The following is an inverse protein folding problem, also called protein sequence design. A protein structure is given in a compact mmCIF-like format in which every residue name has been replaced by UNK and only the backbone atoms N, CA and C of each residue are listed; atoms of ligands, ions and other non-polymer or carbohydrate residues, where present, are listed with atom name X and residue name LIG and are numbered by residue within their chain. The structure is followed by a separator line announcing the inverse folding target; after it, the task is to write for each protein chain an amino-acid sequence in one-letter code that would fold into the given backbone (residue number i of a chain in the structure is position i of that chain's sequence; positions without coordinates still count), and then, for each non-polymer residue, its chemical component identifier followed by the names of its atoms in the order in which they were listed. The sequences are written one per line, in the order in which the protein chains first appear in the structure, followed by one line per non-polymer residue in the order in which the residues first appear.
data_IF_898968783583
#
_entry.id   IF_898968783583
#
_cell.length_a   1.000
_cell.length_b   1.000
_cell.length_c   1.000
_cell.angle_alpha   90.00
_cell.angle_beta   90.00
_cell.angle_gamma   90.00
#
_symmetry.space_group_name_H-M   'P 1'
#
loop_
_entity.id
_entity.type
_entity.pdbx_description
1 polymer ?
#
# COMPACT_ATOMS: atom_id res chain seq x y z
N UNK A 1 -5.77 13.84 -4.29
CA UNK A 1 -4.32 12.59 -5.08
C UNK A 1 -4.51 12.15 -6.25
N UNK A 2 -3.70 12.19 -7.31
CA UNK A 2 -3.69 11.50 -7.80
C UNK A 2 -3.06 9.78 -7.71
N UNK A 3 -3.53 9.39 -8.46
CA UNK A 3 -2.90 7.86 -8.73
C UNK A 3 -1.36 7.79 -9.00
N UNK A 4 -1.11 8.80 -9.99
CA UNK A 4 0.74 9.58 -9.98
C UNK A 4 1.23 9.37 -8.42
N UNK A 5 0.80 10.72 -7.58
CA UNK A 5 1.48 10.95 -6.69
C UNK A 5 1.53 9.73 -5.60
N UNK A 6 0.64 9.01 -5.58
CA UNK A 6 0.51 7.55 -4.39
C UNK A 6 0.97 6.47 -5.04
N UNK A 7 1.31 6.06 -6.64
CA UNK A 7 2.15 5.67 -6.87
C UNK A 7 3.50 5.65 -6.52
N UNK A 8 4.03 7.61 -7.20
CA UNK A 8 5.67 7.89 -6.33
C UNK A 8 6.11 7.74 -4.82
N UNK A 9 4.59 7.64 -4.19
CA UNK A 9 4.99 7.95 -2.63
C UNK A 9 5.36 6.14 -2.01
N UNK A 10 4.51 5.33 -3.05
CA UNK A 10 5.19 3.95 -2.75
C UNK A 10 6.19 3.63 -3.20
N UNK A 11 6.69 3.73 -4.92
CA UNK A 11 8.05 3.73 -5.15
C UNK A 11 8.88 4.21 -4.40
N UNK A 12 8.54 5.31 -3.53
CA UNK A 12 10.00 6.13 -2.71
C UNK A 12 10.24 4.95 -1.34
N UNK A 13 9.33 4.55 -1.02
CA UNK A 13 9.51 3.69 0.20
C UNK A 13 9.77 2.52 -0.47
N UNK A 14 9.10 1.98 -1.27
CA UNK A 14 9.88 0.38 -1.59
C UNK A 14 11.11 0.60 -2.33
N UNK A 15 11.98 1.60 -2.95
CA UNK A 15 13.12 1.92 -3.15
C UNK A 15 14.30 1.74 -2.34
N UNK A 16 14.05 2.29 -0.90
CA UNK A 16 14.77 2.51 -0.13
C UNK A 16 14.90 0.53 0.99
N UNK A 17 13.99 -0.39 0.41
CA UNK A 17 14.03 -1.41 0.82
C UNK A 17 14.38 -2.50 -0.05
N UNK A 18 14.52 -2.41 -1.04
CA UNK A 18 15.01 -3.35 -1.74
C UNK A 18 16.28 -3.70 -1.63
N UNK A 19 16.54 -4.96 -1.64
CA UNK A 19 18.33 -6.11 -1.62
C UNK A 19 19.12 -5.27 -2.08
N UNK A 20 20.00 -5.27 -1.45
CA UNK A 20 21.48 -4.69 -2.10
C UNK A 20 21.80 -5.33 -3.70
N UNK A 21 21.57 -6.40 -3.24
CA UNK A 21 21.69 -7.82 -4.52
C UNK A 21 20.63 -8.41 -4.67
N UNK A 22 20.60 -9.06 -5.98
CA UNK A 22 19.27 -10.24 -6.37
C UNK A 22 17.78 -9.60 -6.55
N UNK A 23 17.17 -10.27 -6.18
CA UNK A 23 15.63 -10.13 -6.43
C UNK A 23 15.27 -9.99 -5.39
N UNK A 24 14.15 -8.73 -5.18
CA UNK A 24 13.67 -8.71 -3.97
C UNK A 24 11.95 -8.73 -4.48
N UNK A 25 11.42 -9.67 -3.89
CA UNK A 25 10.09 -10.32 -3.72
C UNK A 25 8.82 -8.86 -3.33
N UNK A 26 8.18 -8.71 -3.81
CA UNK A 26 7.09 -7.51 -3.44
C UNK A 26 5.70 -8.01 -3.91
N UNK A 27 5.17 -7.82 -2.98
CA UNK A 27 3.41 -8.19 -2.95
C UNK A 27 2.87 -7.39 -2.75
N UNK A 28 1.92 -6.83 -3.49
CA UNK A 28 0.11 -5.56 -3.40
C UNK A 28 -0.56 -6.78 -3.28
N UNK A 29 -0.95 -6.46 -1.44
CA UNK A 29 -2.24 -7.07 -1.37
C UNK A 29 -3.65 -5.96 -0.83
N UNK A 30 -4.56 -6.27 -1.61
CA UNK A 30 -5.69 -6.20 -1.42
C UNK A 30 -6.62 -6.45 -1.21
N UNK A 31 -8.09 -5.90 -0.60
CA UNK A 31 -9.43 -6.90 -0.37
C UNK A 31 -9.95 -6.30 -1.64
N UNK A 32 -11.18 -7.13 -2.24
CA UNK A 32 -12.45 -6.98 -3.61
C UNK A 32 -12.88 -5.19 -3.29
N UNK A 33 -13.00 -5.26 -1.80
CA UNK A 33 -13.66 -4.02 -1.48
C UNK A 33 -12.64 -2.59 -1.90
N UNK A 34 -11.82 -2.66 -1.84
CA UNK A 34 -11.10 -1.79 -1.87
C UNK A 34 -10.10 -1.41 -3.67
N UNK A 35 -10.32 -2.37 -4.09
CA UNK A 35 -10.04 -2.65 -5.34
C UNK A 35 -10.65 -1.96 -6.73
N UNK A 36 -10.10 -1.16 -6.90
CA UNK A 36 -10.88 0.28 -7.84
C UNK A 36 -9.64 -0.01 -9.16
N UNK A 37 -9.94 0.94 -10.26
CA UNK A 37 -9.30 1.46 -11.39
C UNK A 37 -7.40 1.97 -10.73
N UNK A 38 -8.21 3.30 -10.24
CA UNK A 38 -7.00 3.57 -9.27
C UNK A 38 -5.87 2.90 -8.59
N UNK A 39 -6.23 2.00 -7.83
CA UNK A 39 -5.53 1.05 -7.01
C UNK A 39 -4.71 0.16 -8.03
N UNK A 40 -4.99 -0.35 -9.45
CA UNK A 40 -4.39 -1.09 -10.47
C UNK A 40 -3.51 0.47 -11.14
N UNK A 41 -3.87 1.47 -11.30
CA UNK A 41 -2.94 2.56 -11.90
C UNK A 41 -1.48 2.66 -10.66
N UNK A 42 -1.64 2.67 -9.59
CA UNK A 42 -0.66 2.64 -8.50
C UNK A 42 0.51 1.51 -8.97
N UNK A 43 -0.08 0.12 -8.81
CA UNK A 43 -0.12 -0.70 -9.12
C UNK A 43 1.49 -0.26 -10.54
N UNK A 44 0.39 -0.79 -11.51
CA UNK A 44 1.31 -0.11 -12.46
C UNK A 44 2.34 0.84 -12.94
N UNK A 45 2.14 2.05 -12.62
CA UNK A 45 3.11 3.11 -12.13
C UNK A 45 4.18 3.17 -10.45
N UNK A 46 4.06 2.24 -9.99
CA UNK A 46 4.87 1.97 -8.92
C UNK A 46 6.11 0.78 -9.89
N UNK A 47 5.14 0.02 -10.68
CA UNK A 47 6.33 -1.18 -11.60
C UNK A 47 7.05 -0.42 -12.28
N UNK A 48 6.19 0.62 -13.39
CA UNK A 48 7.24 1.45 -14.42
C UNK A 48 8.21 2.07 -13.70
N UNK A 49 7.90 2.81 -12.55
CA UNK A 49 8.87 3.69 -11.79
C UNK A 49 10.42 2.71 -10.56
N UNK A 50 10.32 1.65 -10.54
CA UNK A 50 10.78 0.69 -10.14
C UNK A 50 12.03 0.18 -11.11
N UNK A 51 11.39 -0.32 -12.42
CA UNK A 51 12.58 -0.55 -13.10
C UNK A 51 13.37 0.52 -13.69
N UNK A 52 13.19 1.40 -13.91
CA UNK A 52 14.01 2.94 -13.75
C UNK A 52 15.06 3.29 -12.96
N UNK A 53 14.55 2.99 -11.57
CA UNK A 53 15.16 3.63 -10.62
C UNK A 53 16.09 2.05 -9.84
N UNK A 54 16.01 0.72 -10.49
CA UNK A 54 16.87 -0.27 -10.04
C UNK A 54 18.27 -0.04 -9.75
N UNK A 55 19.25 -0.36 -9.44
CA UNK A 55 20.84 -0.03 -9.03
C UNK A 55 20.90 -1.20 -9.60
N UNK A 56 22.24 -1.20 -10.74
CA UNK A 56 23.29 -2.63 -11.02
C UNK A 56 22.93 -3.64 -10.26
N UNK A 57 22.84 -4.66 -10.58
CA UNK A 57 22.62 -6.12 -9.35
C UNK A 57 21.53 -6.48 -8.93
N UNK A 58 20.68 -5.28 -8.77
CA UNK A 58 19.46 -5.37 -7.99
C UNK A 58 18.11 -5.30 -9.76
N UNK A 59 17.54 -6.56 -8.78
CA UNK A 59 15.90 -7.25 -9.66
C UNK A 59 14.99 -6.98 -8.85
N UNK A 60 13.85 -6.66 -9.36
CA UNK A 60 12.48 -6.52 -8.67
C UNK A 60 11.28 -7.86 -9.40
N UNK A 61 10.75 -8.40 -8.40
CA UNK A 61 10.07 -9.11 -9.14
C UNK A 61 8.11 -8.59 -7.92
N UNK A 62 7.30 -8.16 -8.80
CA UNK A 62 6.19 -7.28 -8.05
C UNK A 62 5.00 -8.32 -8.85
N UNK A 63 4.20 -8.85 -7.66
CA UNK A 63 2.89 -8.95 -7.74
C UNK A 63 1.75 -8.39 -7.54
N UNK A 64 0.98 -9.16 -7.23
CA UNK A 64 -0.49 -8.24 -6.89
C UNK A 64 -1.31 -9.35 -6.73
N UNK A 65 -2.21 -9.59 -5.29
CA UNK A 65 -3.18 -10.08 -4.77
C UNK A 65 -4.11 -9.61 -4.26
N UNK A 66 -5.59 -10.15 -4.80
CA UNK A 66 -6.95 -9.31 -4.54
C UNK A 66 -7.41 -10.16 -3.54
N UNK A 67 -7.75 -10.06 -2.32
CA UNK A 67 -8.48 -11.06 -1.08
C UNK A 67 -10.03 -10.68 -1.86
N UNK A 68 -10.95 -11.76 -1.85
CA UNK A 68 -11.95 -12.07 -2.35
C UNK A 68 -12.61 -11.37 -0.33
N UNK A 69 -13.03 -10.88 -0.43
CA UNK A 69 -13.26 -10.25 0.85
C UNK A 69 -15.29 -10.57 1.11
N UNK A 70 -15.82 -11.09 0.97
CA UNK A 70 -17.32 -11.84 0.40
C UNK A 70 -17.40 -11.89 1.76
N UNK A 71 -16.92 -12.61 3.16
CA UNK A 71 -16.96 -13.08 4.08
C UNK A 71 -16.29 -12.32 4.99
N UNK A 72 -16.68 -12.12 6.31
CA UNK A 72 -15.94 -11.15 7.32
C UNK A 72 -14.81 -11.70 7.88
N UNK A 73 -14.17 -13.00 7.90
CA UNK A 73 -13.16 -13.09 8.27
C UNK A 73 -12.03 -13.60 7.20
N UNK A 74 -12.55 -13.52 5.55
CA UNK A 74 -11.89 -14.14 4.35
C UNK A 74 -10.31 -13.23 4.03
N UNK A 75 -10.27 -12.00 4.95
CA UNK A 75 -8.87 -11.68 4.87
C UNK A 75 -7.94 -11.71 5.83
N UNK A 76 -8.64 -12.09 6.97
CA UNK A 76 -7.50 -12.71 8.21
C UNK A 76 -7.04 -13.64 7.84
N UNK A 77 -8.28 -14.73 7.04
CA UNK A 77 -7.81 -16.03 6.79
C UNK A 77 -6.89 -16.30 5.78
N UNK A 78 -6.63 -15.61 4.92
CA UNK A 78 -5.92 -15.55 3.92
C UNK A 78 -4.68 -14.91 4.34
N UNK A 79 -4.30 -13.86 5.02
CA UNK A 79 -3.20 -13.41 6.04
C UNK A 79 -2.40 -14.22 6.84
N UNK A 80 -3.42 -14.83 7.18
CA UNK A 80 -2.69 -16.30 8.48
C UNK A 80 -2.32 -17.31 7.55
N UNK A 81 -2.89 -17.59 6.63
CA UNK A 81 -2.64 -18.43 5.98
C UNK A 81 -1.09 -18.33 5.07
N UNK A 82 -0.71 -17.49 4.27
CA UNK A 82 0.46 -16.69 4.36
C UNK A 82 1.64 -16.94 4.91
N UNK A 83 1.20 -16.03 6.48
CA UNK A 83 2.48 -16.26 7.46
C UNK A 83 3.27 -18.09 8.00
N UNK A 84 1.51 -18.39 8.29
CA UNK A 84 2.06 -20.00 8.09
C UNK A 84 3.02 -20.39 7.33
N UNK A 85 2.83 -20.45 6.19
CA UNK A 85 3.55 -20.91 4.56
C UNK A 85 4.86 -19.44 4.81
N UNK A 86 5.65 -19.97 6.15
CA UNK A 86 6.67 -19.07 5.57
C UNK A 86 7.75 -18.90 4.65
N UNK A 87 8.21 -20.07 3.36
CA UNK A 87 8.97 -20.13 2.52
C UNK A 87 8.41 -19.19 1.28
N UNK A 88 7.00 -18.81 1.32
CA UNK A 88 6.24 -18.36 0.19
C UNK A 88 5.93 -16.59 0.67
N UNK A 89 6.43 -15.61 2.10
CA UNK A 89 6.65 -14.88 2.05
C UNK A 89 7.28 -13.55 1.28
N UNK A 90 7.11 -12.58 0.84
CA UNK A 90 7.76 -11.97 0.47
C UNK A 90 8.26 -11.00 1.18
N UNK A 91 9.61 -10.15 0.48
CA UNK A 91 10.56 -9.53 0.84
C UNK A 91 10.20 -8.38 1.62
N UNK A 92 8.92 -7.79 0.76
CA UNK A 92 8.25 -6.54 0.96
C UNK A 92 6.73 -6.80 0.86
N UNK A 93 5.74 -6.55 1.56
CA UNK A 93 4.46 -6.23 1.53
C UNK A 93 3.82 -4.86 1.31
N UNK A 94 3.48 -4.40 0.77
CA UNK A 94 2.41 -3.82 0.54
C UNK A 94 1.09 -3.65 0.74
N UNK A 95 0.63 -3.43 1.78
CA UNK A 95 -1.63 -3.12 2.00
C UNK A 95 -1.95 -1.96 1.24
N UNK A 96 -2.62 -2.23 0.40
CA UNK A 96 -3.51 -1.26 -0.11
C UNK A 96 -4.69 -1.17 0.56
N UNK A 97 -4.97 -1.31 1.69
CA UNK A 97 -6.17 -0.96 2.21
C UNK A 97 -5.81 -1.34 3.81
N UNK A 98 -7.56 -0.91 4.73
CA UNK A 98 -7.09 -0.52 6.05
C UNK A 98 -7.00 -1.82 6.81
N UNK A 99 -8.12 -2.60 6.15
CA UNK A 99 -8.14 -3.90 7.13
C UNK A 99 -7.09 -4.99 6.14
N UNK A 100 -6.96 -4.94 5.24
CA UNK A 100 -5.17 -5.77 4.70
C UNK A 100 -3.84 -5.48 5.93
N UNK A 101 -3.73 -3.77 6.31
CA UNK A 101 -2.90 -3.44 6.99
C UNK A 101 -3.16 -3.77 8.37
N UNK A 102 -4.05 -4.25 8.81
CA UNK A 102 -4.31 -4.40 10.34
C UNK A 102 -4.06 -6.41 10.75
N UNK A 103 -4.53 -6.70 9.60
CA UNK A 103 -4.54 -8.47 9.44
C UNK A 103 -2.95 -8.50 9.42
N UNK A 104 -2.16 -7.99 8.69
CA UNK A 104 -0.43 -7.90 8.35
C UNK A 104 0.32 -7.86 9.37
N UNK A 105 -0.14 -6.72 10.02
CA UNK A 105 0.39 -6.05 11.41
C UNK A 105 -0.14 -6.91 12.35
N UNK A 106 -1.19 -7.89 12.68
CA UNK A 106 -0.99 -8.71 14.00
C UNK A 106 -0.28 -10.34 13.32
N UNK A 107 -0.32 -10.48 11.84
CA UNK A 107 0.28 -11.61 11.62
C UNK A 107 1.83 -11.53 12.01
N UNK A 108 2.04 -10.42 11.59
CA UNK A 108 3.70 -9.94 12.01
C UNK A 108 3.92 -10.49 13.35
N UNK A 109 3.45 -10.32 14.36
CA UNK A 109 3.41 -10.31 15.93
C UNK A 109 3.17 -11.80 15.58
N UNK A 110 1.50 -12.15 15.63
CA UNK A 110 1.91 -13.69 16.38
C UNK A 110 2.55 -14.82 15.62
N UNK A 111 3.40 -14.62 14.32
CA UNK A 111 4.36 -15.22 13.49
C UNK A 111 5.61 -14.76 13.86
N UNK A 112 5.71 -14.11 14.82
CA UNK A 112 7.15 -13.50 14.78
C UNK A 112 7.96 -13.22 13.79
N UNK A 113 7.35 -12.38 12.65
CA UNK A 113 7.89 -11.99 11.41
C UNK A 113 8.74 -10.66 11.79
N UNK A 114 8.04 -10.04 12.37
CA UNK A 114 8.75 -8.41 12.42
C UNK A 114 10.12 -8.60 12.37
N UNK A 115 10.65 -7.70 11.28
CA UNK A 115 11.62 -7.04 10.91
C UNK A 115 12.14 -8.17 9.50
N UNK A 116 11.21 -9.38 9.86
CA UNK A 116 11.74 -10.41 8.23
C UNK A 116 11.10 -9.96 7.24
N UNK A 117 10.33 -9.28 7.51
CA UNK A 117 9.19 -9.02 6.59
C UNK A 117 9.31 -7.65 6.77
N UNK A 118 9.63 -6.81 5.13
CA UNK A 118 9.13 -5.09 5.27
C UNK A 118 7.72 -4.98 4.70
N UNK A 119 6.93 -4.22 6.06
CA UNK A 119 5.54 -3.99 5.40
C UNK A 119 5.44 -2.14 5.48
N UNK A 120 4.95 -1.69 3.84
CA UNK A 120 4.35 -0.75 3.79
C UNK A 120 2.44 -0.85 4.14
N UNK A 121 2.18 -0.20 4.81
CA UNK A 121 0.65 0.20 5.25
C UNK A 121 0.07 1.03 4.65
N UNK A 122 -1.37 1.31 4.69
CA UNK A 122 -2.41 1.72 4.42
C UNK A 122 -2.85 2.79 5.41
N UNK A 123 -3.61 3.86 5.44
CA UNK A 123 -4.31 4.36 6.57
C UNK A 123 -3.82 4.88 7.57
N UNK A 124 -4.20 5.96 8.64
CA UNK A 124 -3.43 6.10 9.73
C UNK A 124 -4.29 6.21 11.02
N UNK A 125 -4.72 4.79 11.18
CA UNK A 125 -5.26 4.40 12.56
C UNK A 125 -4.23 4.41 13.56
N UNK A 126 -4.94 4.83 15.20
CA UNK A 126 -4.43 4.67 16.32
C UNK A 126 -3.61 3.43 16.56
N UNK A 127 -3.68 2.43 15.81
CA UNK A 127 -3.55 0.67 15.68
C UNK A 127 -2.39 1.23 14.59
N UNK A 128 -2.23 1.16 13.65
CA UNK A 128 -1.74 1.96 12.41
C UNK A 128 0.10 2.66 12.77
N UNK A 129 -0.28 3.78 13.25
CA UNK A 129 0.30 4.53 14.35
C UNK A 129 1.48 3.95 14.96
N UNK A 130 0.80 3.56 15.87
CA UNK A 130 1.65 2.86 17.44
C UNK A 130 2.47 1.07 16.37
N UNK A 131 1.92 0.47 15.35
CA UNK A 131 2.96 -0.41 14.70
C UNK A 131 3.68 0.55 13.92
N UNK A 132 3.58 1.52 13.84
CA UNK A 132 5.50 2.17 13.13
C UNK A 132 6.18 2.70 14.33
N UNK A 133 5.72 3.34 15.29
CA UNK A 133 6.48 3.42 16.40
C UNK A 133 7.07 2.46 17.28
N UNK A 134 6.90 1.77 17.18
CA UNK A 134 6.89 -0.12 17.81
C UNK A 134 7.93 -0.66 16.22
N UNK A 135 8.36 -0.09 15.23
CA UNK A 135 9.11 -1.00 14.37
C UNK A 135 8.31 -2.09 13.49
N UNK A 136 7.01 -2.18 13.81
CA UNK A 136 6.53 -3.89 12.96
C UNK A 136 6.23 -2.98 11.84
N UNK A 137 5.44 -2.03 11.57
CA UNK A 137 5.77 -1.50 10.28
C UNK A 137 6.43 -0.81 10.21
N UNK A 138 6.86 -0.99 8.89
CA UNK A 138 8.12 0.21 8.16
C UNK A 138 7.57 1.77 7.99
N UNK A 139 6.16 1.87 7.45
CA UNK A 139 5.73 2.94 7.26
C UNK A 139 4.08 2.56 6.61
N UNK A 140 3.60 3.84 6.57
CA UNK A 140 2.02 3.69 5.83
C UNK A 140 2.04 4.71 4.68
N UNK A 141 0.81 4.28 4.07
CA UNK A 141 0.60 5.40 3.44
C UNK A 141 -0.86 6.35 3.56
N UNK A 142 -1.22 7.34 3.90
CA UNK A 142 -2.66 7.77 3.99
C UNK A 142 -2.68 9.04 3.10
N UNK A 143 -3.94 9.28 2.33
CA UNK A 143 -4.44 9.88 1.86
C UNK A 143 -5.10 11.52 3.26
N UNK A 144 -4.29 12.61 2.98
CA UNK A 144 -4.34 13.77 3.58
C UNK A 144 -6.11 14.48 3.29
N UNK A 145 -7.27 13.63 4.15
CA UNK A 145 -8.32 13.90 4.24
C UNK A 145 -8.86 15.30 4.30
N UNK A 146 -8.29 16.23 4.79
CA UNK A 146 -7.99 17.62 4.78
C UNK A 146 -7.70 18.76 3.72
N UNK A 147 -6.88 17.43 2.82
CA UNK A 147 -6.79 18.28 1.84
C UNK A 147 -8.08 17.92 0.48
N UNK A 148 -8.45 17.05 0.59
CA UNK A 148 -9.56 16.34 -0.02
C UNK A 148 -10.65 16.90 -0.04
N UNK A 149 -10.68 16.95 1.25
CA UNK A 149 -11.78 18.09 1.92
C UNK A 149 -11.65 19.99 1.70
N UNK A 150 -10.80 20.00 1.40
CA UNK A 150 -10.73 21.61 0.26
C UNK A 150 -10.80 22.02 -0.46
N UNK A 151 -10.28 20.80 -1.20
CA UNK A 151 -10.44 20.93 -2.61
C UNK A 151 -11.99 20.73 -3.07
N UNK A 152 -12.63 19.89 -2.72
CA UNK A 152 -13.90 19.52 -2.77
C UNK A 152 -14.83 20.55 -2.70
N UNK A 153 -14.78 21.55 -1.32
CA UNK A 153 -15.53 22.92 -1.47
C UNK A 153 -14.70 24.06 -2.03
N UNK A 154 -13.80 24.22 -2.33
CA UNK A 154 -13.45 25.03 -3.49
C UNK A 154 -13.87 24.80 -4.92
N UNK A 155 -13.88 23.66 -4.91
CA UNK A 155 -14.49 23.12 -6.62
C UNK A 155 -16.24 23.44 -6.42
N UNK A 156 -16.48 23.31 -5.48
CA UNK A 156 -18.12 23.26 -5.08
C UNK A 156 -18.46 25.18 -5.31
N UNK A 157 -17.30 25.77 -4.81
CA UNK A 157 -17.34 27.66 -4.84
C UNK A 157 -17.61 27.88 -5.37
N UNK A 158 -16.72 27.26 -6.74
CA UNK A 158 -16.16 27.64 -8.13
C UNK A 158 -17.06 27.27 -9.22
N UNK A 159 -17.78 26.05 -8.76
CA UNK A 159 -18.95 25.68 -9.73
C UNK A 159 -20.15 26.14 -9.96
N UNK A 160 -20.67 26.96 -8.33
CA UNK A 160 -21.57 27.86 -8.41
C UNK A 160 -21.63 29.29 -8.22
N UNK A 161 -20.08 29.70 -8.58
CA UNK A 161 -19.90 30.75 -9.11
C UNK A 161 -19.57 31.23 -10.38
N UNK A 162 -19.25 30.04 -11.01
CA UNK A 162 -18.58 30.40 -12.48
C UNK A 162 -19.44 29.52 -13.32
N UNK A 163 -20.96 28.44 -12.87
CA UNK A 163 -21.28 27.81 -13.61
C UNK A 163 -20.03 26.15 -14.05
N UNK A 164 -18.96 26.11 -14.23
CA UNK A 164 -18.10 24.94 -14.38
C UNK A 164 -17.00 24.94 -13.25
N UNK A 165 -16.54 23.52 -12.84
CA UNK A 165 -15.65 23.29 -12.43
C UNK A 165 -14.31 23.37 -13.25
N UNK A 166 -12.98 24.05 -12.89
CA UNK A 166 -12.05 24.10 -13.70
C UNK A 166 -11.39 21.81 -12.74
N UNK A 167 -11.27 21.35 -13.95
CA UNK A 167 -10.61 19.94 -13.51
C UNK A 167 -9.23 19.95 -12.81
N UNK A 168 -9.32 19.85 -12.06
CA UNK A 168 -7.68 19.70 -10.76
C UNK A 168 -7.75 18.88 -10.91
N UNK A 169 -6.25 18.66 -12.35
CA UNK A 169 -5.46 17.29 -11.99
C UNK A 169 -4.07 17.42 -11.48
#
# INVERSE_FOLDING_TARGET
LNSYEMGSAYTDQIAGMLNEKGTTQILFLSTSSSKTQETNLVYYQVKKELESRKKTGQSVNLSEYCVDSSADFDTEEFVRDMFVNEESLPDVLVCMDEVVTECVYQALVDYNQVGNVKVIGYYYSDVILNAIDKGILSSTIAMDMDEVGKYSVNALEEYLSLGHSNGYY
#
